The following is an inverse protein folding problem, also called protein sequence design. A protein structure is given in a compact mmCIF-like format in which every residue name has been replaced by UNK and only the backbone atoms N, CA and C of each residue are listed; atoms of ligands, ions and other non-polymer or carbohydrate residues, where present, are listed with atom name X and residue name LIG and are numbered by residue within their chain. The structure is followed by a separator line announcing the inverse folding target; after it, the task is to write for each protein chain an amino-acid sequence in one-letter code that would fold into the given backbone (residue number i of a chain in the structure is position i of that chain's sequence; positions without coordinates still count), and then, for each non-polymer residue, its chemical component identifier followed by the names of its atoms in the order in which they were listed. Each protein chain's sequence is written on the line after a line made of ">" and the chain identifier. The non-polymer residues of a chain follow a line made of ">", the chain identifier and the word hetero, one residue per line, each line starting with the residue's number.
data_IF_479670048797
#
_entry.id   IF_479670048797
#
_cell.length_a   1.000
_cell.length_b   1.000
_cell.length_c   1.000
_cell.angle_alpha   90.00
_cell.angle_beta   90.00
_cell.angle_gamma   90.00
#
_symmetry.space_group_name_H-M   'P 1'
#
loop_
_entity.id
_entity.type
_entity.pdbx_description
1 polymer ?
#
# COMPACT_ATOMS: atom_id res chain seq x y z
N UNK A 1 -22.25 24.37 8.19
CA UNK A 1 -21.09 24.84 7.29
C UNK A 1 -20.58 23.42 6.41
N UNK A 2 -20.78 23.78 5.40
CA UNK A 2 -20.38 22.44 4.56
C UNK A 2 -19.15 22.45 4.44
N UNK A 3 -18.38 21.39 4.52
CA UNK A 3 -16.65 21.65 4.61
C UNK A 3 -16.38 20.20 3.49
N UNK A 4 -15.83 21.06 2.34
CA UNK A 4 -15.10 20.45 1.20
C UNK A 4 -14.03 19.73 1.31
N UNK A 5 -13.83 18.46 1.31
CA UNK A 5 -12.57 17.64 1.49
C UNK A 5 -12.41 17.30 -0.28
N UNK A 6 -10.94 17.70 -0.64
CA UNK A 6 -10.23 17.10 -1.65
C UNK A 6 -9.57 15.56 -1.53
N UNK A 7 -9.63 14.80 -2.32
CA UNK A 7 -9.50 13.63 -2.30
C UNK A 7 -8.11 13.57 -3.82
N UNK A 8 -7.49 12.87 -3.68
CA UNK A 8 -6.41 12.58 -4.74
C UNK A 8 -6.37 11.19 -4.77
N UNK A 9 -6.54 10.34 -5.90
CA UNK A 9 -6.56 9.19 -6.45
C UNK A 9 -5.09 8.99 -7.03
N UNK A 10 -4.77 7.53 -6.57
CA UNK A 10 -3.63 6.84 -7.85
C UNK A 10 -4.48 5.30 -7.88
N UNK A 11 -3.70 4.83 -8.95
CA UNK A 11 -4.46 3.33 -8.75
C UNK A 11 -3.66 2.14 -8.37
N UNK A 12 -3.37 1.02 -8.68
CA UNK A 12 -2.68 -0.30 -8.00
C UNK A 12 -1.03 0.15 -7.73
N UNK A 13 -0.34 0.10 -6.41
CA UNK A 13 1.10 0.04 -5.85
C UNK A 13 1.17 -1.73 -6.17
N UNK A 14 2.18 -1.64 -6.91
CA UNK A 14 3.03 -2.64 -6.98
C UNK A 14 4.36 -2.99 -7.18
N UNK A 15 5.20 -2.16 -5.91
CA UNK A 15 6.26 -1.60 -5.42
C UNK A 15 7.01 -3.20 -4.81
N UNK A 16 7.36 -3.91 -5.35
CA UNK A 16 8.28 -4.76 -4.88
C UNK A 16 10.02 -4.91 -4.77
N UNK A 17 10.18 -3.55 -4.99
CA UNK A 17 11.26 -3.48 -5.21
C UNK A 17 12.11 -1.90 -4.78
N UNK A 18 13.11 -1.46 -3.84
CA UNK A 18 13.61 -0.76 -3.12
C UNK A 18 13.68 0.76 -4.67
N UNK A 19 12.80 1.60 -4.43
CA UNK A 19 13.73 3.41 -5.87
C UNK A 19 14.70 3.35 -5.71
N UNK A 20 15.54 3.76 -6.28
CA UNK A 20 16.92 3.94 -5.99
C UNK A 20 17.17 5.58 -5.50
N UNK A 21 17.93 5.33 -4.50
CA UNK A 21 18.47 6.56 -3.46
C UNK A 21 18.58 7.89 -4.40
N UNK A 22 17.77 9.35 -3.78
CA UNK A 22 17.77 10.16 -4.75
C UNK A 22 16.52 10.19 -6.16
N UNK A 23 16.30 9.16 -6.31
CA UNK A 23 15.15 9.21 -7.56
C UNK A 23 14.29 10.14 -7.36
N UNK A 24 14.34 10.95 -8.22
CA UNK A 24 13.79 12.17 -8.39
C UNK A 24 12.10 12.15 -8.93
N UNK A 25 12.05 11.12 -9.73
CA UNK A 25 10.53 11.18 -10.39
C UNK A 25 9.30 11.16 -9.56
N UNK A 26 9.88 10.92 -7.93
CA UNK A 26 8.64 10.77 -6.97
C UNK A 26 7.74 12.31 -6.50
N UNK A 27 8.85 12.96 -7.25
CA UNK A 27 8.39 14.87 -6.70
C UNK A 27 7.24 15.27 -7.45
N UNK A 28 7.10 15.26 -8.87
CA UNK A 28 6.04 15.49 -9.87
C UNK A 28 4.88 14.99 -9.27
N UNK A 29 4.95 13.67 -9.01
CA UNK A 29 3.65 12.68 -8.78
C UNK A 29 3.02 13.48 -6.77
N UNK A 30 4.26 13.43 -6.32
CA UNK A 30 3.64 14.02 -5.20
C UNK A 30 3.13 15.35 -5.11
N UNK A 31 3.82 16.23 -5.34
CA UNK A 31 3.03 17.57 -5.38
C UNK A 31 1.76 17.71 -5.88
N UNK A 32 1.38 16.87 -7.21
CA UNK A 32 -0.03 16.13 -7.42
C UNK A 32 -0.89 15.77 -6.70
N UNK A 33 -0.14 14.69 -5.78
CA UNK A 33 -1.15 13.99 -4.45
C UNK A 33 -1.40 14.75 -3.65
N UNK A 34 -0.34 15.69 -2.94
CA UNK A 34 -0.39 16.78 -2.29
C UNK A 34 -1.81 17.62 -2.26
N UNK A 35 -2.71 18.07 -3.53
CA UNK A 35 -3.37 18.77 -3.53
C UNK A 35 -4.29 17.75 -2.49
N UNK A 36 -4.72 17.13 -2.72
CA UNK A 36 -5.72 16.31 -1.69
C UNK A 36 -5.32 16.04 -0.14
N UNK A 37 -6.03 16.53 0.55
CA UNK A 37 -6.30 16.01 2.02
C UNK A 37 -6.48 14.82 2.35
N UNK A 38 -7.00 13.76 1.55
CA UNK A 38 -6.96 12.44 1.37
C UNK A 38 -6.18 12.26 0.39
N UNK A 39 -5.16 11.17 0.31
CA UNK A 39 -4.08 10.73 -1.27
C UNK A 39 -4.18 9.32 -0.73
N UNK A 40 -4.70 8.76 -2.18
CA UNK A 40 -5.59 7.24 -1.65
C UNK A 40 -4.70 6.42 -2.69
N UNK A 41 -4.18 5.14 -2.72
CA UNK A 41 -4.31 4.05 -3.61
C UNK A 41 -4.44 2.72 -3.37
N UNK A 42 -4.70 1.82 -4.30
CA UNK A 42 -4.56 0.34 -4.04
C UNK A 42 -3.58 -0.61 -3.69
N UNK A 43 -3.30 -0.68 -2.67
CA UNK A 43 -2.23 -1.73 -2.16
C UNK A 43 -2.21 -2.70 -2.29
N UNK A 44 -1.81 -3.27 -3.53
CA UNK A 44 -1.65 -5.05 -4.15
C UNK A 44 -0.50 -6.08 -3.14
N UNK A 45 0.56 -5.19 -3.11
CA UNK A 45 1.51 -6.15 -2.58
C UNK A 45 1.94 -6.60 -0.93
N UNK A 46 1.69 -7.59 -0.36
CA UNK A 46 1.79 -7.94 1.16
C UNK A 46 3.49 -7.42 1.20
N UNK A 47 3.16 -6.60 2.96
CA UNK A 47 4.48 -5.78 3.27
C UNK A 47 5.26 -7.19 4.38
N UNK A 48 5.64 -7.71 3.91
CA UNK A 48 6.42 -9.09 4.82
C UNK A 48 8.00 -9.35 5.40
N UNK A 49 8.40 -9.35 5.93
CA UNK A 49 9.72 -9.70 6.10
C UNK A 49 10.63 -11.11 6.13
N UNK A 50 9.77 -11.08 4.66
CA UNK A 50 9.86 -12.59 4.13
C UNK A 50 9.85 -14.23 4.91
N UNK A 51 9.35 -13.52 6.10
CA UNK A 51 9.03 -15.02 7.26
C UNK A 51 7.73 -15.61 6.87
N UNK A 52 6.52 -14.82 6.29
CA UNK A 52 5.43 -15.30 5.58
C UNK A 52 5.45 -16.48 4.72
N UNK A 53 4.40 -17.58 4.65
CA UNK A 53 4.44 -18.42 3.38
C UNK A 53 3.26 -18.12 2.84
N UNK A 54 3.65 -18.20 1.15
CA UNK A 54 2.82 -17.89 0.01
C UNK A 54 1.47 -19.12 0.55
N UNK A 55 0.19 -18.67 0.11
CA UNK A 55 -0.96 -19.37 0.18
C UNK A 55 -0.94 -20.02 -1.25
N UNK A 56 -1.62 -21.15 -1.18
CA UNK A 56 -2.03 -22.19 -1.95
C UNK A 56 -2.42 -21.42 -3.45
N UNK A 57 -3.01 -20.35 -3.19
CA UNK A 57 -3.86 -19.85 -4.53
C UNK A 57 -2.94 -18.24 -3.88
N UNK A 58 -2.72 -17.40 -4.95
CA UNK A 58 -2.60 -16.05 -5.08
C UNK A 58 -3.66 -15.34 -6.19
N UNK A 59 -3.62 -13.96 -5.87
CA UNK A 59 -4.43 -13.08 -7.21
C UNK A 59 -4.10 -13.18 -8.36
N UNK A 60 -3.19 -14.02 -8.80
CA UNK A 60 -2.53 -14.23 -10.31
C UNK A 60 -0.87 -14.28 -9.88
N UNK A 61 -0.04 -13.88 -9.44
CA UNK A 61 0.71 -14.11 -9.03
C UNK A 61 1.01 -13.58 -7.02
N UNK A 62 2.61 -14.21 -6.89
CA UNK A 62 2.50 -14.08 -5.16
C UNK A 62 3.29 -12.62 -5.57
N UNK A 63 2.50 -11.81 -4.80
CA UNK A 63 3.50 -10.04 -4.97
C UNK A 63 3.65 -9.48 -2.69
N UNK A 64 5.14 -9.66 -2.78
CA UNK A 64 5.25 -9.34 -0.98
C UNK A 64 6.50 -8.63 -1.08
N UNK A 65 6.51 -7.39 -0.50
CA UNK A 65 7.96 -7.04 -0.08
C UNK A 65 8.34 -6.63 1.08
N UNK A 66 9.82 -6.12 1.54
CA UNK A 66 9.48 -5.46 2.61
C UNK A 66 9.23 -4.64 3.17
N UNK A 67 9.13 -3.93 4.11
CA UNK A 67 8.66 -2.61 4.55
C UNK A 67 9.40 -1.51 4.28
N UNK A 68 10.88 -1.55 3.48
CA UNK A 68 11.09 -0.62 3.19
C UNK A 68 10.79 0.18 1.70
N UNK A 69 10.34 -1.04 1.14
CA UNK A 69 9.67 -0.47 -0.71
C UNK A 69 7.80 0.22 0.00
N UNK A 70 7.17 -0.26 1.39
CA UNK A 70 6.53 0.33 1.91
C UNK A 70 6.63 2.18 2.23
N UNK A 71 8.07 2.19 2.60
CA UNK A 71 8.84 3.51 2.89
C UNK A 71 8.67 4.34 1.85
N UNK A 72 9.33 3.94 0.90
CA UNK A 72 9.52 4.26 -0.77
C UNK A 72 8.10 4.72 -0.89
N UNK A 73 7.40 3.46 -1.04
CA UNK A 73 6.00 4.19 -1.67
C UNK A 73 5.02 5.53 -0.71
N UNK A 74 5.45 5.41 0.44
CA UNK A 74 4.94 6.81 1.02
C UNK A 74 5.69 7.92 0.68
N UNK A 75 6.74 7.46 -0.22
CA UNK A 75 6.97 9.18 -0.05
C UNK A 75 6.73 10.00 -1.34
N UNK A 76 5.44 9.34 -1.79
CA UNK A 76 4.49 9.68 -3.13
C UNK A 76 3.45 10.87 -1.96
N UNK A 77 3.32 10.44 -0.81
CA UNK A 77 2.65 11.36 -0.34
C UNK A 77 1.24 10.69 0.14
N UNK A 78 1.46 9.46 -0.35
CA UNK A 78 0.00 8.25 0.22
C UNK A 78 -0.28 8.28 1.58
N UNK A 79 -1.69 8.52 2.08
CA UNK A 79 -2.01 8.78 4.01
C UNK A 79 -2.85 7.51 3.55
N UNK A 80 -3.97 7.09 2.98
CA UNK A 80 -4.53 6.07 2.76
C UNK A 80 -4.81 4.95 1.96
N UNK A 81 -4.88 3.49 2.49
CA UNK A 81 -4.05 2.57 1.09
C UNK A 81 -5.58 1.81 1.71
N UNK A 82 -6.06 1.25 0.42
CA UNK A 82 -6.99 0.05 0.53
C UNK A 82 -5.95 -1.11 -0.09
N UNK A 83 -6.58 -2.47 1.03
CA UNK A 83 -5.73 -3.53 1.02
C UNK A 83 -7.01 -4.66 0.60
N UNK A 84 -7.39 -4.09 0.07
CA UNK A 84 -8.76 -5.38 -0.21
C UNK A 84 -8.82 -5.51 -1.45
N UNK A 85 -8.24 -6.27 -2.19
CA UNK A 85 -8.10 -6.76 -3.81
C UNK A 85 -7.81 -8.46 -3.61
N UNK A 86 -7.53 -8.70 -5.01
CA UNK A 86 -7.05 -9.93 -5.59
C UNK A 86 -5.61 -10.58 -4.77
N UNK A 87 -4.68 -9.84 -4.51
CA UNK A 87 -3.68 -9.73 -3.93
C UNK A 87 -3.33 -10.38 -2.46
N UNK A 88 -4.46 -9.90 -1.75
CA UNK A 88 -4.83 -9.31 0.11
C UNK A 88 -3.99 -11.20 0.94
N UNK A 89 -4.85 -12.18 -0.01
CA UNK A 89 -4.80 -13.20 1.14
C UNK A 89 -3.32 -14.07 -0.26
N UNK A 90 -2.62 -13.43 -0.37
CA UNK A 90 -1.38 -13.89 -1.18
C UNK A 90 -0.45 -15.14 -0.47
N UNK A 91 -0.50 -14.18 1.30
CA UNK A 91 0.89 -14.94 1.85
C UNK A 91 -0.49 -15.28 3.04
N UNK A 92 -1.44 -15.64 3.32
CA UNK A 92 -2.54 -15.94 3.92
C UNK A 92 -2.42 -14.49 5.01
N UNK A 93 -3.49 -15.39 6.24
CA UNK A 93 -3.37 -14.06 7.22
C UNK A 93 -2.14 -13.66 8.24
N UNK A 94 -1.60 -14.60 7.84
CA UNK A 94 0.06 -14.20 8.46
C UNK A 94 0.98 -13.06 7.69
N UNK A 95 0.25 -13.23 6.47
CA UNK A 95 0.92 -11.56 5.05
C UNK A 95 0.08 -10.64 5.23
N UNK A 96 -1.62 -10.73 5.73
CA UNK A 96 -2.65 -9.81 5.76
C UNK A 96 -1.97 -9.04 7.13
N UNK A 97 -1.48 -10.12 8.16
CA UNK A 97 -1.88 -9.25 9.49
C UNK A 97 -0.40 -8.38 9.38
N UNK A 98 1.09 -8.85 9.03
CA UNK A 98 2.30 -8.23 8.68
C UNK A 98 1.99 -6.67 8.06
N UNK A 99 0.95 -6.88 6.77
CA UNK A 99 0.56 -5.30 5.92
C UNK A 99 -0.16 -4.61 7.29
N UNK A 100 -0.82 -5.15 7.52
CA UNK A 100 -1.62 -3.98 8.47
C UNK A 100 -0.74 -3.44 9.89
N UNK A 101 0.24 -4.50 9.80
CA UNK A 101 1.10 -3.94 11.45
C UNK A 101 2.04 -3.35 10.51
N UNK A 102 2.46 -3.15 9.71
CA UNK A 102 3.50 -2.00 9.04
C UNK A 102 2.85 -1.07 8.65
N UNK A 103 1.46 -0.64 8.07
CA UNK A 103 0.36 0.00 7.97
C UNK A 103 0.48 1.11 9.55
N UNK A 104 0.08 0.33 10.25
CA UNK A 104 0.17 1.17 11.80
C UNK A 104 1.20 1.67 12.10
N UNK A 105 2.67 1.07 12.05
CA UNK A 105 3.53 1.80 12.39
C UNK A 105 4.30 2.68 11.56
N UNK A 106 3.62 2.91 10.39
CA UNK A 106 3.63 4.32 9.57
C UNK A 106 2.87 4.96 9.96
N UNK A 107 1.52 4.86 10.54
CA UNK A 107 0.14 5.93 10.86
C UNK A 107 0.01 5.80 9.62
N UNK A 108 -0.26 5.18 8.60
CA UNK A 108 -0.88 4.99 7.21
C UNK A 108 -2.57 4.80 7.56
N UNK A 109 -3.59 5.54 7.24
CA UNK A 109 -4.68 4.96 7.40
C UNK A 109 -5.34 3.69 6.05
N UNK A 110 -6.11 2.83 6.49
CA UNK A 110 -6.50 1.82 5.54
C UNK A 110 -7.58 1.33 5.58
N UNK A 111 -8.21 0.87 4.27
CA UNK A 111 -9.41 -0.08 4.37
C UNK A 111 -9.00 -1.83 4.29
N UNK A 112 -10.17 -2.57 4.92
CA UNK A 112 -10.26 -3.58 4.85
C UNK A 112 -11.47 -4.36 4.55
N UNK A 113 -12.20 -4.74 3.26
CA UNK A 113 -13.52 -5.77 3.39
C UNK A 113 -12.78 -6.85 3.76
N UNK A 114 -13.54 -7.74 4.42
CA UNK A 114 -13.80 -8.91 4.84
C UNK A 114 -14.67 -10.29 3.82
N UNK A 115 -16.00 -9.41 2.91
CA UNK A 115 -16.48 -9.85 2.29
C UNK A 115 -15.68 -10.20 1.11
N UNK A 116 -14.58 -9.87 0.94
CA UNK A 116 -13.37 -10.31 -0.16
C UNK A 116 -12.34 -10.90 0.15
N UNK A 117 -12.38 -11.88 1.36
CA UNK A 117 -11.25 -12.59 1.58
C UNK A 117 -11.97 -14.10 2.31
#
# INVERSE_FOLDING_TARGET
>A
MNRTIRVSAAGDILIMKRLLPGYQDVLPIREFLMQGEVRMANLETTISDGSCYASAYSGGTWLTADAKCLEDTLRYGFNFLGISNNHTMDYSYEGLTSTICELKKKDVAYALSLIHI
#
